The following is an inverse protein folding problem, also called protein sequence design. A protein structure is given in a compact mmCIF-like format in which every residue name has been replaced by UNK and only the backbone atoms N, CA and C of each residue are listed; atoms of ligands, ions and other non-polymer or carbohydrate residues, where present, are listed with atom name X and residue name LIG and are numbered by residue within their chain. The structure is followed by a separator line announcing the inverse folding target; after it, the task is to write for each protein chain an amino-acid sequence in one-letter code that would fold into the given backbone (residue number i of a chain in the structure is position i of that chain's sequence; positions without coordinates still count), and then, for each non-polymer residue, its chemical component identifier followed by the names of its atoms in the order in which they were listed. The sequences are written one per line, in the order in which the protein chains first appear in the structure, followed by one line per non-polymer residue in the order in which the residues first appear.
data_IF_122584482540
#
_entry.id   IF_122584482540
#
_cell.length_a   1.000
_cell.length_b   1.000
_cell.length_c   1.000
_cell.angle_alpha   90.00
_cell.angle_beta   90.00
_cell.angle_gamma   90.00
#
_symmetry.space_group_name_H-M   'P 1'
#
loop_
_entity.id
_entity.type
_entity.pdbx_description
1 polymer ?
#
# COMPACT_ATOMS: atom_id res chain seq x y z
N UNK A 1 -3.99 -5.33 -13.70
CA UNK A 1 -4.15 -3.66 -12.91
C UNK A 1 -3.53 -3.64 -11.59
N UNK A 2 -3.34 -2.03 -11.69
CA UNK A 2 -3.02 -1.59 -9.93
C UNK A 2 -3.68 -0.69 -9.59
N UNK A 3 -3.75 -1.30 -8.10
CA UNK A 3 -4.70 -0.53 -7.12
C UNK A 3 -4.54 1.15 -7.29
N UNK A 4 -5.07 1.74 -6.60
CA UNK A 4 -4.86 3.27 -6.27
C UNK A 4 -4.18 3.52 -5.49
N UNK A 5 -3.97 2.82 -4.67
CA UNK A 5 -3.30 2.66 -3.48
C UNK A 5 -1.45 2.43 -3.89
N UNK A 6 -1.26 1.27 -4.72
CA UNK A 6 -0.06 0.46 -5.58
C UNK A 6 0.69 1.95 -6.72
N UNK A 7 -0.84 2.91 -7.05
CA UNK A 7 -0.01 4.16 -7.97
C UNK A 7 0.39 5.08 -6.87
N UNK A 8 -0.73 5.41 -6.31
CA UNK A 8 0.03 6.18 -4.80
C UNK A 8 1.18 6.09 -4.40
N UNK A 9 1.52 5.07 -4.17
CA UNK A 9 2.58 4.21 -3.06
C UNK A 9 3.98 4.08 -4.15
N UNK A 10 4.06 3.56 -5.68
CA UNK A 10 4.85 4.24 -6.18
C UNK A 10 5.26 5.44 -6.76
N UNK A 11 4.06 6.21 -6.63
CA UNK A 11 4.33 8.02 -7.24
C UNK A 11 4.66 8.52 -5.89
N UNK A 12 4.89 8.20 -4.76
CA UNK A 12 5.49 8.82 -3.64
C UNK A 12 3.93 9.54 -2.87
N UNK A 13 2.43 9.91 -3.37
CA UNK A 13 1.85 10.46 -3.17
C UNK A 13 1.18 10.46 -1.75
N UNK A 14 2.16 10.67 -0.28
CA UNK A 14 1.97 10.38 0.76
C UNK A 14 0.58 10.97 1.27
N UNK A 15 0.24 11.99 0.52
CA UNK A 15 -1.55 12.59 1.25
C UNK A 15 -2.48 11.02 0.55
N UNK A 16 -2.42 10.79 -0.48
CA UNK A 16 -3.13 10.09 -1.21
C UNK A 16 -3.36 8.91 -0.17
N UNK A 17 -2.50 7.95 -0.83
CA UNK A 17 -2.20 6.88 0.66
C UNK A 17 -2.75 7.29 1.65
N UNK A 18 -2.52 8.25 2.58
CA UNK A 18 -3.40 8.76 3.97
C UNK A 18 -4.93 8.32 3.32
N UNK A 19 -5.12 9.04 2.39
CA UNK A 19 -7.21 9.36 2.32
C UNK A 19 -7.10 7.84 1.98
N UNK A 20 -6.52 7.24 0.60
CA UNK A 20 -7.09 5.41 0.42
C UNK A 20 -6.60 4.61 1.80
N UNK A 21 -6.20 4.51 2.83
CA UNK A 21 -6.07 4.01 4.04
C UNK A 21 -7.26 4.15 4.59
N UNK A 22 -7.18 5.97 5.26
CA UNK A 22 -9.16 6.18 5.73
C UNK A 22 -10.26 5.44 5.08
N UNK A 23 -9.60 5.40 3.91
CA UNK A 23 -11.22 4.88 3.06
C UNK A 23 -11.15 3.41 3.26
N UNK A 24 -10.36 2.53 3.87
CA UNK A 24 -10.38 1.16 4.15
C UNK A 24 -10.07 0.44 2.56
N UNK A 25 -9.03 1.18 1.40
CA UNK A 25 -8.11 0.84 0.94
C UNK A 25 -7.32 -1.01 1.53
N UNK A 26 -7.68 -1.77 0.50
CA UNK A 26 -6.87 -3.17 1.22
C UNK A 26 -5.57 -3.04 0.94
N UNK A 27 -4.73 -2.64 2.05
CA UNK A 27 -3.28 -2.97 2.63
C UNK A 27 -2.41 -4.12 1.60
N UNK A 28 -3.42 -5.25 1.31
CA UNK A 28 -2.56 -6.29 1.47
C UNK A 28 -2.74 -6.83 -0.16
N UNK A 29 -3.46 -5.83 -0.75
CA UNK A 29 -3.87 -6.46 -2.38
C UNK A 29 -2.66 -6.39 -3.20
N UNK A 30 -2.52 -7.75 -3.81
CA UNK A 30 -1.79 -8.27 -5.10
C UNK A 30 -2.04 -7.48 -6.41
N UNK A 31 -1.19 -6.29 -7.08
CA UNK A 31 -1.68 -6.22 -8.23
C UNK A 31 -1.64 -7.22 -9.12
N UNK A 32 -2.86 -7.31 -9.83
CA UNK A 32 -2.52 -8.34 -10.79
C UNK A 32 -1.66 -8.71 -11.75
N UNK A 33 -0.90 -9.45 -12.03
CA UNK A 33 0.48 -9.87 -12.62
C UNK A 33 -0.15 -9.30 -13.90
N UNK A 34 0.89 -8.60 -14.36
CA UNK A 34 1.54 -8.90 -16.36
C UNK A 34 3.01 -9.41 -16.38
N UNK A 35 2.61 -10.28 -16.92
CA UNK A 35 3.68 -11.09 -17.49
C UNK A 35 5.22 -10.54 -17.49
N UNK A 36 6.06 -11.55 -16.24
CA UNK A 36 7.79 -10.81 -16.46
C UNK A 36 7.89 -9.57 -15.60
N UNK A 37 7.11 -8.82 -15.23
CA UNK A 37 7.06 -7.90 -13.85
C UNK A 37 5.97 -8.04 -12.57
N UNK A 38 6.68 -8.58 -11.60
CA UNK A 38 6.05 -8.44 -10.53
C UNK A 38 5.69 -7.00 -10.00
N UNK A 39 4.36 -6.38 -10.15
CA UNK A 39 4.22 -5.73 -9.65
C UNK A 39 3.65 -6.10 -7.39
N UNK A 40 4.89 -5.54 -7.01
CA UNK A 40 5.09 -5.87 -4.76
C UNK A 40 3.43 -5.25 -4.99
N UNK A 41 3.60 -5.55 -3.69
CA UNK A 41 2.18 -4.64 -2.82
C UNK A 41 2.54 -3.27 -2.51
N UNK A 42 1.71 -2.33 -1.93
CA UNK A 42 1.61 -0.85 -1.90
C UNK A 42 3.04 -0.96 -1.60
N UNK A 43 3.27 -1.65 -0.63
CA UNK A 43 4.61 -1.22 0.47
C UNK A 43 5.99 -1.95 -0.25
N UNK A 44 6.09 -2.88 -1.00
CA UNK A 44 7.11 -2.88 -1.97
C UNK A 44 7.29 -2.13 -2.86
N UNK A 45 6.31 -1.37 -3.31
CA UNK A 45 6.49 -0.25 -4.60
C UNK A 45 6.72 1.10 -4.09
N UNK A 46 6.56 1.18 -2.20
CA UNK A 46 7.11 2.37 -1.64
C UNK A 46 8.42 2.11 -1.62
N UNK A 47 8.58 0.99 -0.96
CA UNK A 47 9.94 0.38 -0.33
C UNK A 47 11.56 1.01 -1.71
N UNK A 48 10.78 -0.01 -3.01
CA UNK A 48 11.78 0.11 -4.13
C UNK A 48 11.60 1.36 -4.48
N UNK A 49 11.28 2.14 -4.39
CA UNK A 49 11.46 3.80 -4.34
C UNK A 49 12.10 4.71 -3.61
N UNK A 50 12.09 4.30 -2.32
CA UNK A 50 12.80 4.96 -1.09
C UNK A 50 11.91 5.74 0.01
N UNK A 51 10.08 5.53 -0.35
CA UNK A 51 9.53 6.12 0.17
C UNK A 51 9.32 6.12 1.32
N UNK A 52 9.88 6.17 2.64
CA UNK A 52 9.62 6.15 3.71
C UNK A 52 8.72 6.67 4.55
N UNK A 53 8.09 7.61 4.35
CA UNK A 53 6.89 7.93 4.63
C UNK A 53 5.87 7.31 4.57
N UNK A 54 5.53 6.58 3.20
CA UNK A 54 4.76 5.65 3.05
C UNK A 54 4.68 4.25 3.54
N UNK A 55 5.59 4.09 3.59
CA UNK A 55 6.47 2.48 4.77
C UNK A 55 5.68 2.69 6.15
N UNK A 56 6.26 4.10 6.53
CA UNK A 56 4.96 4.01 8.05
C UNK A 56 3.72 4.10 8.01
N UNK A 57 3.19 4.82 6.98
CA UNK A 57 1.78 4.67 6.54
C UNK A 57 0.94 3.21 6.39
N UNK A 58 1.40 2.67 5.52
CA UNK A 58 1.21 0.94 5.24
C UNK A 58 1.43 0.36 6.59
N UNK A 59 2.24 0.25 7.01
CA UNK A 59 2.76 -0.36 8.14
C UNK A 59 1.66 0.08 9.54
N UNK A 60 1.31 1.24 9.91
CA UNK A 60 0.08 1.52 10.68
C UNK A 60 -0.91 0.99 10.10
N UNK A 61 -1.54 1.25 9.58
CA UNK A 61 -2.72 1.03 8.62
C UNK A 61 -2.92 -0.61 8.95
N UNK A 62 -1.69 -1.66 8.15
CA UNK A 62 -1.35 -3.21 8.57
C UNK A 62 -1.75 -3.27 10.19
N UNK A 63 -1.05 -2.87 10.63
CA UNK A 63 -1.41 -3.31 12.50
C UNK A 63 -2.62 -2.76 12.80
N UNK A 64 -3.18 -1.78 12.26
CA UNK A 64 -4.71 -1.56 12.92
C UNK A 64 -5.71 -2.75 12.47
N UNK A 65 -5.47 -3.24 11.36
CA UNK A 65 -6.04 -4.44 10.34
C UNK A 65 -6.05 -5.51 11.62
N UNK A 66 -4.54 -5.96 12.09
CA UNK A 66 -4.11 -6.77 12.83
C UNK A 66 -4.89 -6.94 13.75
N UNK A 67 -5.55 -5.51 14.89
CA UNK A 67 -5.77 -5.37 16.08
C UNK A 67 -7.11 -5.62 16.06
N UNK A 68 -8.28 -5.32 15.09
CA UNK A 68 -10.08 -5.58 14.58
C UNK A 68 -9.95 -6.46 14.51
N UNK A 69 -9.19 -7.66 14.11
CA UNK A 69 -9.58 -9.07 14.32
C UNK A 69 -9.36 -10.12 15.05
N UNK A 70 -8.88 -9.44 16.43
CA UNK A 70 -8.86 -10.02 17.67
C UNK A 70 -10.14 -10.00 18.69
N UNK A 71 -11.40 -10.01 18.44
CA UNK A 71 -11.95 -10.44 19.46
C UNK A 71 -13.07 -11.27 18.76
#
# INVERSE_FOLDING_TARGET
YSTPLQAASAGGHDQTVQQLLAAGAEVNTLGEYYDHWRYGTALQLALARGHDQIDQQLLTARADINTQGGS
#
